data_IF_205128903542
#
_entry.id   IF_205128903542
#
_cell.length_a   1.000
_cell.length_b   1.000
_cell.length_c   1.000
_cell.angle_alpha   90.00
_cell.angle_beta   90.00
_cell.angle_gamma   90.00
#
_symmetry.space_group_name_H-M   'P 1'
#
loop_
_entity.id
_entity.type
_entity.pdbx_description
1 polymer ?
#
# COMPACT_ATOMS: atom_id res chain seq x y z
N UNK A 1 -20.59 33.24 -10.63
CA UNK A 1 -19.48 32.99 -12.31
C UNK A 1 -19.87 31.45 -12.24
N UNK A 2 -19.41 30.97 -13.64
CA UNK A 2 -19.28 29.49 -13.92
C UNK A 2 -18.30 28.85 -13.60
N UNK A 3 -18.11 27.65 -13.19
CA UNK A 3 -16.80 26.88 -12.71
C UNK A 3 -16.62 26.07 -13.29
N UNK A 4 -15.52 26.04 -13.49
CA UNK A 4 -14.23 25.25 -14.56
C UNK A 4 -13.21 24.42 -13.52
N UNK A 5 -12.73 23.15 -13.81
CA UNK A 5 -11.68 22.69 -13.46
C UNK A 5 -10.82 21.97 -14.78
N UNK A 6 -9.76 21.94 -14.36
CA UNK A 6 -8.34 20.99 -15.29
C UNK A 6 -7.67 20.02 -14.14
N UNK A 7 -7.31 18.81 -14.73
CA UNK A 7 -6.45 17.79 -14.03
C UNK A 7 -5.08 17.63 -14.77
N UNK A 8 -4.07 17.62 -13.76
CA UNK A 8 -2.95 17.61 -14.46
C UNK A 8 -1.82 16.17 -13.65
N UNK A 9 -0.92 15.17 -14.97
CA UNK A 9 -0.64 14.27 -14.07
C UNK A 9 0.95 14.89 -13.80
N UNK A 10 1.41 14.63 -12.55
CA UNK A 10 2.85 14.90 -11.92
C UNK A 10 3.50 13.43 -11.62
N UNK A 11 4.46 13.29 -12.44
CA UNK A 11 5.28 11.72 -12.34
C UNK A 11 6.16 11.89 -10.72
N UNK A 12 6.31 10.84 -10.24
CA UNK A 12 7.04 10.83 -9.10
C UNK A 12 7.39 9.13 -9.07
N UNK A 13 8.22 9.20 -8.00
CA UNK A 13 9.24 7.58 -7.26
C UNK A 13 8.29 7.77 -5.66
N UNK A 14 8.35 6.12 -5.09
CA UNK A 14 8.38 5.81 -3.92
C UNK A 14 10.21 5.73 -3.23
N UNK A 15 9.71 5.75 -2.33
CA UNK A 15 11.02 5.88 -1.32
C UNK A 15 10.23 5.52 0.24
N UNK A 16 11.61 4.40 0.83
CA UNK A 16 10.78 4.64 2.33
C UNK A 16 10.94 5.56 3.03
N UNK A 17 9.65 5.44 4.00
CA UNK A 17 9.62 6.54 4.90
C UNK A 17 8.81 5.68 6.39
N UNK A 18 8.71 6.50 7.38
CA UNK A 18 7.98 5.85 8.44
C UNK A 18 6.76 7.99 9.31
N UNK A 19 5.23 6.68 9.03
CA UNK A 19 4.83 7.95 9.67
C UNK A 19 4.49 7.56 11.42
N UNK A 20 4.75 8.59 12.10
CA UNK A 20 4.59 8.14 13.78
C UNK A 20 3.03 8.61 14.04
N UNK A 21 2.38 8.22 14.09
CA UNK A 21 0.71 8.85 15.06
C UNK A 21 0.59 7.94 15.69
N UNK A 22 1.38 8.27 16.98
CA UNK A 22 1.22 7.01 18.36
C UNK A 22 1.67 5.61 18.13
N UNK A 23 1.68 5.32 16.82
CA UNK A 23 2.45 4.16 16.17
C UNK A 23 3.31 4.01 15.26
N UNK A 24 4.36 3.73 14.56
CA UNK A 24 5.26 3.52 13.39
C UNK A 24 4.69 2.88 12.22
N UNK A 25 4.16 3.80 11.35
CA UNK A 25 3.82 2.95 9.67
C UNK A 25 5.07 3.22 9.19
N UNK A 26 5.42 2.12 7.88
CA UNK A 26 6.22 2.10 7.57
C UNK A 26 5.10 2.49 5.90
N UNK A 27 5.45 3.29 5.37
CA UNK A 27 5.28 3.94 3.87
C UNK A 27 6.12 3.84 2.80
N UNK A 28 5.51 3.37 1.40
CA UNK A 28 5.99 3.75 0.36
C UNK A 28 5.55 5.87 0.15
N UNK A 29 6.66 6.76 0.73
CA UNK A 29 6.83 7.83 0.62
C UNK A 29 6.62 8.52 -0.68
N UNK A 30 5.34 8.74 -1.44
CA UNK A 30 5.24 9.21 -2.62
C UNK A 30 6.06 10.75 -2.73
N UNK A 31 7.25 10.65 -3.37
CA UNK A 31 8.16 11.89 -3.94
C UNK A 31 7.99 12.09 -5.50
N UNK A 32 7.35 13.74 -5.80
CA UNK A 32 7.10 14.26 -6.92
C UNK A 32 7.79 15.54 -7.22
N UNK A 33 8.06 15.34 -9.16
CA UNK A 33 8.99 15.60 -9.70
C UNK A 33 8.55 17.66 -9.51
N UNK A 34 7.29 18.04 -9.05
CA UNK A 34 7.48 19.40 -8.88
C UNK A 34 7.57 19.34 -7.10
N UNK A 35 8.34 18.76 -6.33
CA UNK A 35 8.56 18.92 -4.98
C UNK A 35 7.50 18.54 -4.18
N UNK A 36 6.52 18.07 -4.31
CA UNK A 36 5.40 17.71 -3.50
C UNK A 36 5.82 16.63 -2.68
N UNK A 37 5.60 15.63 -1.93
CA UNK A 37 5.65 14.92 -1.34
C UNK A 37 4.58 14.05 -0.08
N UNK A 38 3.94 13.37 -0.15
CA UNK A 38 2.53 12.67 -0.05
C UNK A 38 2.96 11.99 1.55
N UNK A 39 3.36 12.12 2.58
CA UNK A 39 3.32 11.91 4.05
C UNK A 39 1.92 11.60 4.39
N UNK A 40 0.90 10.74 4.17
CA UNK A 40 -0.76 10.78 3.96
C UNK A 40 -1.22 11.87 4.07
N UNK A 41 -0.54 13.28 3.88
CA UNK A 41 -0.86 14.76 3.36
C UNK A 41 0.16 15.17 2.58
N UNK A 42 -0.64 15.69 1.48
CA UNK A 42 0.13 16.26 0.56
C UNK A 42 1.14 17.91 0.71
N UNK A 43 2.32 17.42 0.90
CA UNK A 43 3.28 18.79 1.45
C UNK A 43 4.10 18.87 0.22
N UNK A 44 4.33 21.04 0.31
CA UNK A 44 5.74 21.01 -0.26
C UNK A 44 6.99 20.74 0.64
N UNK A 45 7.83 21.66 0.02
CA UNK A 45 9.49 21.38 0.90
C UNK A 45 9.33 22.11 2.52
N UNK A 46 8.49 23.12 2.60
CA UNK A 46 8.06 23.60 3.93
C UNK A 46 7.48 23.03 4.77
N UNK A 47 6.48 22.28 4.53
CA UNK A 47 6.03 21.51 5.00
C UNK A 47 5.82 19.86 5.12
N UNK A 48 7.09 19.57 4.69
CA UNK A 48 8.12 18.06 4.61
C UNK A 48 8.82 18.49 5.92
N UNK A 49 9.68 19.70 5.91
CA UNK A 49 10.54 19.58 7.18
C UNK A 49 9.86 20.37 8.27
N UNK A 50 8.34 21.06 8.87
CA UNK A 50 7.44 20.52 9.57
C UNK A 50 7.29 19.62 10.05
N UNK A 51 6.60 18.91 9.28
CA UNK A 51 6.55 17.19 9.69
C UNK A 51 7.93 16.43 9.91
N UNK A 52 8.93 16.36 9.76
CA UNK A 52 10.06 15.79 10.10
C UNK A 52 10.24 16.83 11.66
N UNK A 53 10.11 17.83 11.96
CA UNK A 53 10.08 18.54 13.07
C UNK A 53 9.35 18.30 14.27
N UNK A 54 8.19 17.72 13.96
CA UNK A 54 6.98 17.66 14.91
C UNK A 54 7.11 16.02 15.01
N UNK A 55 7.80 15.46 14.58
CA UNK A 55 8.37 13.78 13.92
C UNK A 55 7.08 13.24 13.46
N UNK A 56 6.02 13.48 12.79
CA UNK A 56 5.10 12.77 12.17
C UNK A 56 5.82 12.22 11.33
N UNK A 57 6.84 12.77 10.34
CA UNK A 57 7.09 11.62 8.99
C UNK A 57 8.77 11.37 10.55
N UNK A 58 9.41 10.18 10.24
CA UNK A 58 10.28 10.15 11.06
C UNK A 58 11.62 9.12 10.19
N UNK A 59 12.57 9.33 10.38
CA UNK A 59 13.80 8.15 9.31
C UNK A 59 14.20 7.36 10.35
N UNK A 60 13.66 6.72 11.51
CA UNK A 60 13.70 5.88 12.60
C UNK A 60 12.84 5.43 13.39
N UNK A 61 13.21 4.09 13.67
CA UNK A 61 11.95 4.26 15.20
C UNK A 61 13.01 4.01 16.81
N UNK A 62 12.53 3.74 17.36
CA UNK A 62 13.39 3.53 18.65
C UNK A 62 13.69 1.71 19.08
N UNK A 63 14.18 1.58 20.01
CA UNK A 63 14.30 -0.14 19.73
C UNK A 63 13.58 -0.54 20.75
N UNK A 64 12.87 -1.74 20.37
CA UNK A 64 11.82 -2.08 20.83
C UNK A 64 10.46 -1.79 20.61
N UNK A 65 10.23 -0.91 19.85
CA UNK A 65 8.80 -0.29 19.52
C UNK A 65 8.20 -1.47 17.80
N UNK A 66 7.11 -1.02 18.11
CA UNK A 66 7.05 -1.68 16.51
C UNK A 66 7.04 -1.24 15.19
N UNK A 67 6.71 -1.98 14.30
CA UNK A 67 6.61 -0.91 12.34
C UNK A 67 5.62 -1.97 12.19
N UNK A 68 4.18 -1.20 11.79
CA UNK A 68 3.21 -1.55 11.02
C UNK A 68 3.46 -1.81 9.89
N UNK A 69 3.09 -2.67 9.02
CA UNK A 69 3.56 -2.14 7.33
C UNK A 69 2.21 -2.72 6.46
N UNK A 70 1.42 -1.76 6.44
CA UNK A 70 -0.42 -1.83 5.67
C UNK A 70 -0.28 -3.00 4.73
N UNK A 71 -1.17 -3.73 5.09
CA UNK A 71 -1.72 -5.51 4.97
C UNK A 71 -0.84 -6.46 4.62
N UNK A 72 0.36 -6.37 5.43
CA UNK A 72 1.44 -7.34 5.50
C UNK A 72 1.49 -7.68 7.18
N UNK A 73 1.72 -6.71 8.24
CA UNK A 73 1.60 -7.45 9.48
C UNK A 73 2.42 -6.19 10.18
N UNK A 74 2.42 -6.42 11.41
CA UNK A 74 3.31 -5.26 12.99
C UNK A 74 3.93 -6.23 13.53
N UNK A 75 5.59 -5.92 13.44
CA UNK A 75 6.44 -6.40 13.80
C UNK A 75 7.58 -5.76 14.83
N UNK A 76 8.06 -6.29 15.79
CA UNK A 76 8.67 -5.68 16.77
C UNK A 76 10.43 -5.52 16.56
N UNK A 77 10.57 -4.24 16.41
CA UNK A 77 12.32 -4.07 16.01
C UNK A 77 13.09 -4.05 17.11
N UNK A 78 13.98 -5.50 17.24
CA UNK A 78 14.29 -5.54 18.03
C UNK A 78 16.12 -4.57 17.83
N UNK A 79 16.50 -4.95 16.89
CA UNK A 79 17.93 -3.94 16.58
C UNK A 79 17.11 -2.85 14.84
N UNK A 80 17.54 -1.73 14.77
CA UNK A 80 17.54 -0.91 13.60
C UNK A 80 19.02 -0.12 13.15
N UNK A 81 19.83 -0.40 12.31
CA UNK A 81 20.52 0.50 11.39
C UNK A 81 20.08 1.47 10.87
N UNK A 82 19.60 2.60 10.86
CA UNK A 82 18.63 3.68 10.16
C UNK A 82 19.73 4.67 9.48
N UNK A 83 20.08 4.67 8.04
CA UNK A 83 21.04 5.54 7.58
C UNK A 83 20.79 7.03 7.64
N UNK A 84 19.48 7.53 8.33
CA UNK A 84 19.22 9.16 8.17
C UNK A 84 18.71 9.53 9.74
N UNK A 85 19.34 10.61 9.41
CA UNK A 85 18.73 11.55 10.68
C UNK A 85 17.22 12.46 10.36
N UNK A 86 17.02 13.35 10.91
CA UNK A 86 15.92 14.71 10.36
C UNK A 86 16.31 15.02 9.30
N UNK A 87 17.59 15.63 9.56
CA UNK A 87 18.12 16.81 8.33
C UNK A 87 18.79 15.81 7.54
N UNK A 88 19.42 15.13 6.94
CA UNK A 88 19.85 13.81 5.94
C UNK A 88 19.11 13.03 5.69
N UNK A 89 17.65 13.04 5.77
CA UNK A 89 16.23 12.31 5.14
C UNK A 89 16.03 13.30 4.89
N UNK A 90 15.62 14.66 5.12
CA UNK A 90 15.26 15.72 4.70
C UNK A 90 16.04 16.26 3.31
N UNK A 91 17.51 15.88 3.05
CA UNK A 91 18.48 16.09 2.03
C UNK A 91 18.48 15.04 1.01
N UNK A 92 18.15 14.17 1.65
CA UNK A 92 17.70 12.63 0.89
C UNK A 92 16.39 12.64 -0.23
N UNK A 93 14.96 13.37 0.10
CA UNK A 93 14.32 13.62 -0.62
C UNK A 93 14.55 14.40 -1.46
N UNK A 94 15.02 15.97 -1.15
CA UNK A 94 15.32 16.57 -2.18
C UNK A 94 16.55 16.23 -3.03
N UNK A 95 17.65 15.54 -2.92
CA UNK A 95 18.13 14.65 -4.13
C UNK A 95 17.44 13.63 -5.04
N UNK A 96 16.24 13.12 -3.90
CA UNK A 96 15.36 12.21 -4.79
C UNK A 96 14.56 13.46 -5.81
N UNK A 97 14.35 14.52 -5.39
CA UNK A 97 13.34 15.49 -6.65
C UNK A 97 14.38 16.08 -7.54
N UNK A 98 15.53 16.30 -7.20
CA UNK A 98 16.84 16.73 -8.10
C UNK A 98 16.76 15.53 -9.23
N UNK A 99 17.16 14.22 -8.39
CA UNK A 99 16.64 13.17 -9.81
C UNK A 99 16.02 12.97 -10.61
N UNK A 100 14.73 13.71 -10.28
CA UNK A 100 13.22 13.51 -10.94
C UNK A 100 13.07 14.70 -11.75
N UNK A 101 13.49 15.72 -11.33
CA UNK A 101 13.42 17.14 -12.19
C UNK A 101 14.75 17.67 -11.64
N UNK A 102 15.90 17.54 -12.60
CA UNK A 102 17.22 18.17 -12.62
C UNK A 102 17.31 19.71 -12.60
N UNK A 103 16.59 19.87 -13.31
CA UNK A 103 16.65 21.69 -12.97
C UNK A 103 15.95 22.09 -11.76
N UNK A 104 15.00 21.73 -11.37
CA UNK A 104 14.39 21.86 -10.21
C UNK A 104 13.33 22.92 -10.74
N UNK A 105 12.82 22.52 -12.15
CA UNK A 105 11.91 23.96 -12.84
C UNK A 105 10.68 23.43 -12.57
N UNK A 106 9.33 24.26 -12.42
CA UNK A 106 8.41 24.25 -11.74
C UNK A 106 7.74 23.50 -10.42
N UNK A 107 9.19 24.08 -9.13
CA UNK A 107 8.76 23.05 -7.82
C UNK A 107 7.33 24.13 -7.42
N UNK A 108 6.09 23.65 -6.75
CA UNK A 108 5.55 24.26 -5.60
C UNK A 108 5.61 24.49 -4.78
N UNK A 109 4.69 25.26 -4.23
CA UNK A 109 4.97 25.92 -2.67
C UNK A 109 3.54 26.73 -2.82
N UNK A 110 3.07 25.92 -1.06
CA UNK A 110 1.60 25.82 -1.01
C UNK A 110 1.46 27.51 -0.10
N UNK A 111 1.19 28.52 -1.44
CA UNK A 111 0.75 29.50 -0.11
C UNK A 111 -0.18 29.62 0.56
N UNK A 112 -0.17 30.93 1.46
CA UNK A 112 -0.71 30.98 3.03
C UNK A 112 -2.47 31.32 2.73
N UNK A 113 -2.19 31.86 1.40
CA UNK A 113 -4.15 31.85 1.21
C UNK A 113 -4.48 29.97 0.81
N UNK A 114 -3.55 29.35 0.28
CA UNK A 114 -4.45 28.07 -0.45
C UNK A 114 -4.31 27.17 1.19
N UNK A 115 -3.59 26.88 2.04
CA UNK A 115 -3.58 27.11 3.49
C UNK A 115 -4.78 27.15 4.43
N UNK A 116 -4.89 28.13 4.51
CA UNK A 116 -6.15 28.90 4.91
C UNK A 116 -7.54 28.72 4.07
N UNK A 117 -7.28 28.31 3.24
CA UNK A 117 -8.59 27.85 2.27
C UNK A 117 -8.93 26.71 2.52
N UNK A 118 -7.82 25.57 2.32
CA UNK A 118 -8.04 23.88 2.73
C UNK A 118 -8.68 23.75 4.17
N UNK A 119 -7.81 24.68 5.34
CA UNK A 119 -8.54 24.91 6.50
C UNK A 119 -9.67 24.94 6.24
N UNK A 120 -10.77 26.23 6.18
CA UNK A 120 -12.09 26.27 5.83
C UNK A 120 -12.99 25.67 5.57
N UNK A 121 -12.13 24.62 4.11
CA UNK A 121 -13.00 23.31 3.81
C UNK A 121 -12.90 22.27 4.55
N UNK A 122 -12.20 22.41 5.44
CA UNK A 122 -11.42 20.94 6.05
C UNK A 122 -11.27 19.90 5.58
N UNK A 123 -10.60 20.30 4.30
CA UNK A 123 -9.98 19.48 3.59
C UNK A 123 -8.50 19.54 4.14
N UNK A 124 -8.08 17.82 4.36
CA UNK A 124 -6.56 17.51 3.87
C UNK A 124 -6.58 16.99 2.78
N UNK A 125 -5.40 17.62 1.60
CA UNK A 125 -5.13 16.93 0.35
C UNK A 125 -4.18 16.00 0.14
N UNK A 126 -4.58 14.66 0.31
CA UNK A 126 -3.39 13.30 -0.21
C UNK A 126 -4.36 12.33 -1.16
N UNK A 127 -3.62 12.75 -2.73
CA UNK A 127 -3.59 12.00 -3.26
C UNK A 127 -3.44 10.48 -3.34
N UNK A 128 -3.85 9.48 -4.02
CA UNK A 128 -3.68 8.20 -3.88
C UNK A 128 -2.62 8.46 -5.32
N UNK A 129 -1.37 8.01 -4.89
CA UNK A 129 -0.62 7.72 -6.28
C UNK A 129 -0.91 6.25 -7.36
N UNK A 130 -0.06 6.52 -8.05
CA UNK A 130 -0.70 5.28 -9.44
C UNK A 130 0.83 5.04 -9.92
N UNK A 131 1.18 3.36 -9.63
CA UNK A 131 1.95 2.77 -10.43
C UNK A 131 1.78 2.72 -11.67
N UNK A 132 2.78 2.94 -12.72
CA UNK A 132 2.92 2.71 -13.93
C UNK A 132 4.30 2.31 -14.58
N UNK A 133 4.69 1.62 -15.43
CA UNK A 133 5.85 1.82 -16.30
C UNK A 133 5.79 2.18 -17.58
N UNK A 134 6.92 2.96 -18.14
CA UNK A 134 6.73 3.03 -19.57
C UNK A 134 7.38 1.88 -20.60
N UNK A 135 6.04 1.78 -21.24
CA UNK A 135 5.92 0.32 -22.35
C UNK A 135 7.24 0.66 -23.44
N UNK A 136 6.82 2.11 -23.99
CA UNK A 136 7.23 2.55 -25.17
C UNK A 136 7.53 4.22 -24.78
N UNK A 137 8.39 4.63 -24.86
CA UNK A 137 8.83 6.50 -25.19
C UNK A 137 8.04 7.10 -26.27
N UNK A 138 8.02 6.12 -27.14
CA UNK A 138 7.23 6.65 -28.20
C UNK A 138 5.61 6.44 -28.16
N UNK A 139 4.93 7.77 -28.39
CA UNK A 139 3.76 8.51 -27.83
C UNK A 139 3.91 8.17 -26.56
N UNK A 140 4.66 7.86 -25.22
CA UNK A 140 4.59 7.97 -24.32
C UNK A 140 3.34 6.86 -24.00
N UNK A 141 3.55 6.03 -23.99
CA UNK A 141 2.50 4.30 -23.66
C UNK A 141 3.43 3.76 -22.58
N UNK A 142 1.81 4.29 -21.42
CA UNK A 142 2.27 3.67 -20.14
C UNK A 142 1.36 2.35 -20.00
N UNK A 143 1.79 1.45 -18.88
CA UNK A 143 0.61 0.41 -18.39
C UNK A 143 0.64 0.98 -16.88
N UNK A 144 -0.71 0.81 -16.76
CA UNK A 144 -0.58 1.14 -15.56
C UNK A 144 -0.56 -0.30 -14.44
N UNK A 145 -0.24 0.31 -13.21
CA UNK A 145 0.17 -0.97 -11.81
C UNK A 145 -0.53 -0.57 -10.73
N UNK A 146 -0.29 -1.37 -9.88
CA UNK A 146 -0.70 -1.36 -8.36
C UNK A 146 -0.22 -2.28 -7.38
N UNK A 147 0.10 -1.87 -6.38
CA UNK A 147 0.71 -3.22 -5.63
C UNK A 147 0.97 -2.57 -3.94
N UNK A 148 1.51 -3.42 -3.38
CA UNK A 148 1.65 -3.61 -1.90
C UNK A 148 2.93 -4.31 -1.36
N UNK A 149 3.64 -3.95 -0.04
CA UNK A 149 4.79 -4.43 0.36
C UNK A 149 4.57 -5.72 0.55
N UNK A 150 5.85 -6.80 0.53
CA UNK A 150 5.90 -7.93 1.13
C UNK A 150 7.61 -8.02 1.96
N UNK A 151 7.55 -8.97 2.73
CA UNK A 151 8.85 -9.07 2.38
C UNK A 151 9.53 -10.23 1.64
N UNK A 152 10.40 -10.16 0.73
CA UNK A 152 11.32 -11.19 -0.20
C UNK A 152 12.65 -11.73 0.24
N UNK A 153 12.83 -12.91 0.05
CA UNK A 153 14.38 -13.34 0.12
C UNK A 153 14.81 -13.59 -1.25
N UNK A 154 15.83 -12.87 -1.63
CA UNK A 154 16.78 -12.22 -2.28
C UNK A 154 18.27 -12.53 -2.24
N UNK A 155 19.53 -14.04 -2.74
CA UNK A 155 20.90 -13.53 -3.02
C UNK A 155 21.09 -13.21 -1.41
N UNK A 156 20.43 -14.68 -0.64
CA UNK A 156 20.03 -15.37 1.21
C UNK A 156 20.13 -14.00 1.64
N UNK A 157 19.85 -12.78 1.66
CA UNK A 157 19.07 -11.49 2.34
C UNK A 157 17.83 -11.59 2.27
N UNK A 158 17.39 -10.98 3.65
CA UNK A 158 15.46 -11.19 3.24
C UNK A 158 15.49 -9.22 3.53
N UNK A 159 14.35 -9.22 2.25
CA UNK A 159 14.18 -7.17 1.82
C UNK A 159 12.95 -7.30 2.22
N UNK A 160 12.65 -5.69 2.49
CA UNK A 160 11.09 -5.06 2.13
C UNK A 160 10.87 -4.53 1.04
N UNK A 161 10.26 -5.43 0.19
CA UNK A 161 10.15 -5.36 -1.33
C UNK A 161 8.69 -4.33 -1.62
N UNK A 162 8.55 -4.03 -2.57
CA UNK A 162 6.84 -3.62 -2.97
C UNK A 162 6.74 -4.52 -4.32
N UNK A 163 5.79 -4.86 -4.16
CA UNK A 163 5.46 -5.90 -5.15
C UNK A 163 4.28 -5.34 -6.10
N UNK A 164 4.33 -5.01 -7.46
CA UNK A 164 3.63 -4.19 -8.32
C UNK A 164 3.33 -5.35 -9.73
N UNK A 165 1.44 -5.49 -9.46
CA UNK A 165 0.86 -6.29 -10.90
C UNK A 165 0.61 -5.24 -12.14
N UNK A 166 0.87 -5.24 -12.97
CA UNK A 166 0.10 -4.54 -14.14
C UNK A 166 -0.56 -4.65 -14.72
N UNK A 167 -1.34 -3.85 -15.32
CA UNK A 167 -2.19 -4.25 -16.46
C UNK A 167 -2.37 -5.36 -17.60
N UNK A 168 -0.89 -5.31 -17.98
CA UNK A 168 -0.42 -6.65 -18.68
C UNK A 168 -0.21 -7.61 -18.30
N UNK A 169 -0.22 -7.92 -16.58
CA UNK A 169 -0.08 -8.95 -16.30
C UNK A 169 1.19 -9.40 -15.93
N UNK A 170 2.22 -8.44 -16.25
CA UNK A 170 3.77 -8.42 -16.06
C UNK A 170 3.77 -7.55 -14.42
N UNK A 171 4.54 -8.49 -13.27
CA UNK A 171 4.17 -8.08 -12.18
C UNK A 171 6.22 -7.58 -11.63
N UNK A 172 6.52 -6.34 -11.33
CA UNK A 172 7.42 -6.22 -10.59
C UNK A 172 7.73 -6.18 -9.21
N UNK A 173 9.13 -6.50 -9.20
CA UNK A 173 9.30 -6.22 -7.26
C UNK A 173 10.44 -4.92 -7.65
N UNK A 174 10.36 -4.27 -6.39
CA UNK A 174 11.32 -3.41 -6.21
C UNK A 174 11.84 -3.53 -4.79
N UNK A 175 12.95 -3.33 -4.77
CA UNK A 175 13.64 -3.52 -4.17
C UNK A 175 15.25 -2.97 -3.69
N UNK A 176 15.55 -2.07 -2.97
CA UNK A 176 17.21 -2.04 -3.11
C UNK A 176 17.78 -1.24 -4.38
N UNK A 177 16.90 -0.56 -5.08
CA UNK A 177 17.38 0.06 -6.42
C UNK A 177 17.26 -1.44 -7.38
N UNK A 178 16.86 -2.24 -6.99
CA UNK A 178 16.75 -3.32 -8.18
C UNK A 178 15.24 -3.59 -8.51
N UNK A 179 15.05 -3.98 -9.58
CA UNK A 179 13.70 -3.97 -10.15
C UNK A 179 13.85 -5.36 -10.51
N UNK A 180 12.95 -6.34 -10.37
CA UNK A 180 12.89 -7.82 -10.89
C UNK A 180 12.05 -7.95 -11.44
N UNK A 181 11.43 -8.54 -12.71
CA UNK A 181 10.59 -9.00 -13.70
C UNK A 181 10.07 -10.42 -13.87
N UNK A 182 8.71 -10.88 -13.41
CA UNK A 182 8.27 -11.91 -13.51
C UNK A 182 6.96 -11.55 -14.34
N UNK A 183 6.36 -13.23 -14.77
CA UNK A 183 5.00 -12.73 -14.97
C UNK A 183 4.32 -13.44 -13.61
N UNK A 184 2.93 -12.99 -13.86
CA UNK A 184 1.54 -13.31 -12.97
C UNK A 184 1.46 -14.69 -12.51
N UNK A 185 1.88 -15.62 -14.01
CA UNK A 185 1.84 -17.01 -13.27
C UNK A 185 3.03 -17.64 -12.48
N UNK A 186 3.90 -16.89 -12.74
CA UNK A 186 5.31 -17.38 -12.40
C UNK A 186 5.56 -17.22 -10.22
N UNK A 187 4.48 -16.22 -10.28
CA UNK A 187 4.46 -15.16 -8.98
C UNK A 187 4.24 -16.04 -7.90
N UNK A 188 3.14 -16.89 -8.15
CA UNK A 188 1.98 -17.86 -7.71
C UNK A 188 3.08 -18.87 -6.59
N UNK A 189 4.30 -19.58 -7.37
CA UNK A 189 5.16 -20.45 -7.31
C UNK A 189 5.74 -19.58 -6.20
N UNK A 190 6.44 -18.55 -6.08
CA UNK A 190 7.04 -17.50 -5.16
C UNK A 190 6.68 -17.59 -3.57
N UNK A 191 5.09 -17.80 -3.49
CA UNK A 191 4.43 -17.28 -2.40
C UNK A 191 4.67 -19.21 -1.92
N UNK A 192 4.69 -20.28 -2.53
CA UNK A 192 4.43 -21.21 -1.86
C UNK A 192 5.62 -21.65 -1.81
N UNK A 193 6.98 -21.02 -2.15
CA UNK A 193 8.00 -21.50 -2.01
C UNK A 193 8.99 -20.99 -0.51
N UNK A 194 7.96 -19.62 -0.10
CA UNK A 194 8.44 -18.75 0.66
C UNK A 194 9.55 -17.63 -0.08
N UNK A 195 9.93 -17.80 -0.82
CA UNK A 195 10.24 -16.69 -1.59
C UNK A 195 10.29 -15.52 -1.32
N UNK A 196 8.41 -14.83 -1.47
CA UNK A 196 7.81 -13.66 -0.73
C UNK A 196 6.85 -14.42 -0.09
N UNK A 197 7.17 -13.80 1.39
CA UNK A 197 6.35 -14.29 3.02
C UNK A 197 6.44 -13.02 3.62
N UNK A 198 5.19 -13.02 4.74
CA UNK A 198 4.92 -12.29 5.54
C UNK A 198 5.52 -12.35 6.73
N UNK A 199 5.51 -13.70 7.02
CA UNK A 199 6.42 -14.42 8.69
C UNK A 199 7.84 -14.89 8.19
N UNK A 200 8.52 -15.14 9.50
CA UNK A 200 9.93 -15.54 9.08
C UNK A 200 10.54 -15.81 10.55
N UNK A 201 11.21 -16.57 10.47
CA UNK A 201 12.15 -17.27 11.57
C UNK A 201 12.57 -16.06 12.43
N UNK A 202 12.35 -15.92 13.63
CA UNK A 202 12.83 -14.80 14.43
C UNK A 202 14.10 -15.03 15.42
N UNK A 203 14.88 -14.11 16.01
CA UNK A 203 14.92 -12.89 14.93
C UNK A 203 15.47 -13.04 13.44
N UNK A 204 14.88 -12.42 12.46
CA UNK A 204 15.51 -12.43 10.67
C UNK A 204 15.52 -10.77 10.74
N UNK A 205 17.13 -10.79 10.24
CA UNK A 205 17.68 -9.50 9.75
C UNK A 205 16.38 -8.88 8.57
N UNK A 206 15.96 -8.01 8.23
CA UNK A 206 15.23 -7.28 7.50
C UNK A 206 16.41 -5.72 6.37
N UNK A 207 16.36 -6.21 4.99
CA UNK A 207 16.82 -4.79 4.63
C UNK A 207 15.39 -3.83 3.73
N UNK A 208 15.74 -2.45 4.41
CA UNK A 208 14.52 -1.48 3.59
C UNK A 208 15.40 -0.56 2.91
N UNK A 209 15.71 -1.33 1.45
CA UNK A 209 16.07 -0.80 0.63
C UNK A 209 17.63 0.02 0.95
N UNK A 210 18.19 1.31 0.97
CA UNK A 210 19.23 2.27 1.25
C UNK A 210 18.47 2.92 2.73
N UNK A 211 17.69 2.59 3.20
CA UNK A 211 17.29 3.65 4.75
C UNK A 211 17.31 2.59 6.09
N UNK A 212 17.38 1.25 5.80
CA UNK A 212 17.88 0.67 7.33
C UNK A 212 18.17 -0.65 6.71
N UNK A 213 18.90 -1.71 7.81
CA UNK A 213 18.88 -2.28 8.23
C UNK A 213 18.07 -3.04 9.52
N UNK A 214 17.03 -3.24 9.77
CA UNK A 214 16.43 -3.91 11.01
C UNK A 214 16.35 -5.18 11.16
N UNK A 215 16.68 -5.61 12.26
CA UNK A 215 16.56 -6.93 12.86
C UNK A 215 14.84 -7.04 13.47
N UNK A 216 13.98 -7.74 13.21
CA UNK A 216 12.73 -8.31 13.27
C UNK A 216 12.12 -9.18 14.13
N UNK A 217 11.56 -8.88 15.14
CA UNK A 217 11.25 -9.90 16.37
C UNK A 217 10.13 -11.04 15.79
N UNK A 218 9.13 -10.83 16.91
CA UNK A 218 8.09 -11.72 16.90
C UNK A 218 7.08 -10.52 16.31
N UNK A 219 6.35 -11.19 15.12
CA UNK A 219 4.99 -10.16 14.73
C UNK A 219 3.75 -10.74 15.90
N UNK A 220 2.87 -9.40 15.83
CA UNK A 220 1.83 -8.93 16.42
C UNK A 220 0.93 -9.76 15.68
N UNK A 221 0.70 -9.53 14.52
CA UNK A 221 0.08 -10.03 13.21
C UNK A 221 0.14 -10.27 12.39
N UNK A 222 0.05 -11.29 11.14
CA UNK A 222 1.00 -11.08 9.59
C UNK A 222 -0.63 -11.41 9.07
N UNK A 223 -0.23 -10.85 7.76
CA UNK A 223 -1.18 -11.40 7.08
C UNK A 223 -0.58 -13.37 6.25
N UNK A 224 -1.26 -14.02 5.98
CA UNK A 224 -1.07 -15.44 5.43
C UNK A 224 -0.64 -15.23 3.79
N UNK A 225 0.41 -15.78 3.25
CA UNK A 225 1.53 -15.22 2.09
C UNK A 225 -0.06 -15.50 1.20
N UNK A 226 -0.76 -16.55 0.91
CA UNK A 226 -1.91 -17.10 0.31
C UNK A 226 -2.91 -15.89 -0.07
N UNK A 227 -2.91 -15.11 1.27
CA UNK A 227 -4.08 -13.84 1.19
C UNK A 227 -3.51 -12.80 0.03
N UNK A 228 -2.48 -12.66 0.36
CA UNK A 228 -1.44 -11.75 -0.41
C UNK A 228 -1.64 -11.62 -1.53
N UNK A 229 -1.68 -13.18 -2.49
CA UNK A 229 -1.95 -13.79 -3.78
C UNK A 229 -2.97 -13.23 -4.05
N UNK A 230 -4.23 -13.99 -2.99
CA UNK A 230 -4.91 -13.50 -3.84
C UNK A 230 -5.43 -11.82 -3.70
N UNK A 231 -5.00 -11.42 -3.00
CA UNK A 231 -4.87 -9.63 -2.89
C UNK A 231 -4.25 -8.99 -4.26
N UNK A 232 -3.13 -9.76 -4.69
CA UNK A 232 -2.51 -9.83 -6.11
C UNK A 232 -3.59 -9.63 -7.15
N UNK A 233 -4.29 -11.01 -7.65
CA UNK A 233 -5.20 -11.09 -8.37
C UNK A 233 -6.48 -10.13 -8.31
N UNK A 234 -6.79 -9.79 -7.52
CA UNK A 234 -8.16 -8.74 -6.83
C UNK A 234 -7.61 -7.52 -7.48
N UNK A 235 -6.20 -6.92 -7.58
CA UNK A 235 -5.66 -5.98 -8.14
C UNK A 235 -5.70 -5.93 -9.27
N UNK A 236 -5.06 -7.07 -10.44
CA UNK A 236 -4.74 -7.12 -11.61
C UNK A 236 -6.14 -7.22 -12.50
N UNK A 237 -7.36 -7.71 -11.19
CA UNK A 237 -8.62 -7.38 -11.91
C UNK A 237 -9.48 -6.58 -11.87
N UNK A 238 -8.94 -5.64 -10.99
CA UNK A 238 -9.69 -4.39 -10.57
C UNK A 238 -8.85 -3.54 -12.07
N UNK A 239 -7.43 -3.44 -12.03
CA UNK A 239 -6.51 -2.44 -12.91
C UNK A 239 -7.34 -2.84 -14.42
N UNK A 240 -7.71 -4.35 -14.77
CA UNK A 240 -8.37 -4.78 -16.19
C UNK A 240 -9.62 -4.44 -16.25
N UNK A 241 -10.51 -3.14 -14.95
CA UNK A 241 -12.02 -3.42 -14.85
C UNK A 241 -12.82 -4.41 -14.97
N UNK A 242 -12.32 -5.32 -14.15
CA UNK A 242 -13.46 -7.32 -14.13
C UNK A 242 -13.37 -6.80 -12.81
N UNK A 243 -14.75 -7.06 -12.19
CA UNK A 243 -15.25 -7.02 -10.64
C UNK A 243 -14.22 -7.61 -9.71
N UNK A 244 -13.67 -7.05 -8.59
CA UNK A 244 -13.30 -7.97 -7.60
C UNK A 244 -13.78 -8.90 -6.70
N UNK A 245 -13.37 -9.50 -6.23
CA UNK A 245 -13.90 -10.60 -5.37
C UNK A 245 -14.80 -9.79 -4.38
N UNK A 246 -14.80 -8.86 -3.74
CA UNK A 246 -15.29 -8.06 -2.82
C UNK A 246 -16.41 -7.46 -3.19
N UNK A 247 -16.83 -7.13 -4.92
CA UNK A 247 -17.85 -7.04 -5.36
C UNK A 247 -19.15 -8.00 -6.14
N UNK A 248 -18.05 -9.41 -6.74
CA UNK A 248 -18.66 -10.57 -6.61
C UNK A 248 -19.65 -10.61 -5.52
N UNK A 249 -18.96 -10.69 -4.47
CA UNK A 249 -19.68 -11.22 -3.27
C UNK A 249 -20.58 -10.90 -2.49
N UNK A 250 -20.77 -9.27 -2.74
CA UNK A 250 -21.71 -8.59 -2.81
C UNK A 250 -22.96 -8.48 -3.31
N UNK A 251 -22.59 -8.83 -4.84
CA UNK A 251 -23.64 -9.48 -5.28
C UNK A 251 -24.22 -10.53 -5.54
N UNK A 252 -23.17 -11.44 -4.69
CA UNK A 252 -24.17 -12.83 -4.16
C UNK A 252 -24.92 -12.75 -2.82
N UNK A 253 -24.37 -11.74 -1.94
CA UNK A 253 -24.96 -11.68 -0.91
C UNK A 253 -26.37 -10.61 -1.22
N UNK A 254 -26.85 -9.91 -2.34
CA UNK A 254 -27.96 -9.31 -2.68
C UNK A 254 -28.80 -10.34 -3.36
N UNK A 255 -28.18 -11.38 -4.30
CA UNK A 255 -29.04 -11.97 -4.98
C UNK A 255 -29.56 -13.65 -3.59
N UNK A 256 -28.78 -13.73 -2.50
CA UNK A 256 -29.06 -14.53 -1.41
C UNK A 256 -29.93 -13.74 -0.40
N UNK A 257 -30.47 -12.49 -0.31
CA UNK A 257 -31.36 -11.59 -0.02
C UNK A 257 -32.96 -11.53 -0.62
N UNK A 258 -32.32 -11.61 -1.90
CA UNK A 258 -33.84 -11.58 -2.33
C UNK A 258 -34.39 -12.89 -3.05
N UNK A 259 -33.33 -14.13 -3.30
CA UNK A 259 -33.83 -15.06 -3.48
C UNK A 259 -33.22 -16.40 -2.60
N UNK A 260 -33.50 -16.45 -1.14
CA UNK A 260 -32.44 -17.35 -0.60
C UNK A 260 -32.51 -18.85 -0.86
N UNK A 261 -32.10 -19.41 -0.62
CA UNK A 261 -31.78 -21.03 -1.14
C UNK A 261 -30.05 -21.04 -0.84
N UNK A 262 -30.29 -23.07 -0.59
CA UNK A 262 -29.16 -23.30 0.10
C UNK A 262 -28.04 -23.75 -1.16
N UNK A 263 -28.12 -22.98 -2.70
CA UNK A 263 -27.63 -22.82 -4.07
C UNK A 263 -27.34 -21.55 -3.56
N UNK A 264 -28.02 -20.69 -3.40
CA UNK A 264 -27.27 -18.86 -3.53
C UNK A 264 -26.17 -19.02 -1.84
N UNK A 265 -26.49 -19.73 -0.94
CA UNK A 265 -25.81 -19.97 0.46
C UNK A 265 -24.35 -20.35 -0.10
N UNK A 266 -24.50 -21.17 -0.53
CA UNK A 266 -23.27 -21.89 -1.25
C UNK A 266 -22.39 -21.43 -2.35
N UNK A 267 -23.33 -20.61 -3.17
CA UNK A 267 -22.45 -19.60 -4.32
C UNK A 267 -21.86 -18.59 -3.50
N UNK A 268 -22.36 -18.38 -2.55
CA UNK A 268 -22.31 -16.74 -1.41
C UNK A 268 -21.08 -17.20 -0.57
N UNK A 269 -20.64 -18.79 -0.22
CA UNK A 269 -19.77 -19.06 0.62
C UNK A 269 -18.79 -19.01 -0.40
N UNK A 270 -18.59 -19.82 -1.71
CA UNK A 270 -17.60 -19.86 -3.14
C UNK A 270 -17.02 -18.56 -2.79
N UNK A 271 -18.00 -17.13 -3.19
CA UNK A 271 -17.00 -16.11 -3.50
C UNK A 271 -16.98 -15.18 -2.38
N UNK A 272 -17.20 -15.58 -1.08
CA UNK A 272 -16.62 -15.21 0.22
C UNK A 272 -15.16 -15.63 0.56
N UNK A 273 -15.15 -16.70 0.32
CA UNK A 273 -13.36 -17.53 0.83
C UNK A 273 -12.56 -17.05 -0.47
N UNK A 274 -12.98 -16.37 -1.34
CA UNK A 274 -12.18 -15.79 -2.48
C UNK A 274 -11.47 -14.37 -2.28
N UNK A 275 -12.17 -13.87 -0.98
CA UNK A 275 -11.53 -12.55 -0.42
C UNK A 275 -10.62 -12.52 0.33
N UNK A 276 -9.37 -11.55 -0.16
CA UNK A 276 -8.61 -11.90 1.11
C UNK A 276 -8.80 -11.62 2.38
N UNK A 277 -8.85 -12.36 3.80
CA UNK A 277 -9.27 -12.45 4.62
C UNK A 277 -9.45 -11.08 5.11
N UNK A 278 -7.96 -9.99 5.09
CA UNK A 278 -7.86 -9.11 5.92
C UNK A 278 -8.46 -7.71 5.02
N UNK A 279 -9.16 -8.08 3.75
CA UNK A 279 -9.94 -7.71 3.13
C UNK A 279 -11.85 -8.08 3.38
N UNK A 280 -12.19 -8.47 3.67
CA UNK A 280 -13.49 -9.25 4.37
C UNK A 280 -13.91 -8.28 5.64
N UNK A 281 -13.51 -7.71 6.25
CA UNK A 281 -14.22 -6.35 6.77
C UNK A 281 -14.55 -5.09 6.20
N UNK A 282 -14.30 -4.90 5.09
CA UNK A 282 -14.97 -4.27 4.22
C UNK A 282 -16.13 -4.55 3.37
N UNK A 283 -16.66 -5.82 3.54
CA UNK A 283 -17.85 -6.23 2.75
C UNK A 283 -19.19 -5.26 3.33
N UNK A 284 -19.06 -5.05 4.78
CA UNK A 284 -20.31 -4.56 5.28
C UNK A 284 -19.82 -2.74 5.85
N UNK A 285 -20.64 -1.98 6.75
CA UNK A 285 -19.52 -0.99 7.28
C UNK A 285 -19.08 -0.89 8.53
N UNK A 286 -18.19 -0.09 9.46
CA UNK A 286 -17.41 -0.41 10.27
C UNK A 286 -18.27 -0.50 11.56
N UNK A 287 -19.56 -0.98 12.05
CA UNK A 287 -20.55 -2.01 12.63
C UNK A 287 -20.21 -3.01 12.63
N UNK A 288 -20.83 -3.40 11.72
CA UNK A 288 -21.41 -5.37 11.04
C UNK A 288 -20.33 -5.83 10.43
N UNK A 289 -19.22 -5.09 9.74
CA UNK A 289 -17.90 -5.96 8.86
C UNK A 289 -18.54 -6.90 8.14
N UNK A 290 -18.30 -7.99 8.19
CA UNK A 290 -18.37 -8.91 7.77
C UNK A 290 -19.56 -10.12 8.54
N UNK A 291 -20.28 -10.02 9.55
CA UNK A 291 -20.59 -10.52 10.37
C UNK A 291 -21.98 -11.16 9.60
N UNK A 292 -22.84 -10.32 9.19
CA UNK A 292 -24.07 -10.96 8.56
C UNK A 292 -23.71 -11.94 7.49
N UNK A 293 -22.48 -11.76 6.78
CA UNK A 293 -21.96 -12.99 5.71
C UNK A 293 -21.49 -13.93 6.10
N UNK A 294 -21.01 -14.10 7.70
CA UNK A 294 -20.13 -15.10 8.71
C UNK A 294 -21.72 -16.16 9.02
N UNK A 295 -23.26 -15.86 9.56
CA UNK A 295 -24.36 -15.77 9.83
C UNK A 295 -25.05 -16.26 8.70
N UNK A 296 -24.54 -16.04 7.95
CA UNK A 296 -25.90 -16.67 6.42
C UNK A 296 -24.98 -17.95 5.81
N UNK A 297 -23.62 -17.78 6.10
CA UNK A 297 -23.13 -18.81 5.02
C UNK A 297 -22.20 -20.24 6.50
N UNK A 298 -22.55 -19.89 7.82
CA UNK A 298 -21.71 -20.94 8.80
C UNK A 298 -22.76 -21.25 9.69
N UNK A 299 -23.42 -19.95 9.88
CA UNK A 299 -24.59 -20.41 11.16
C UNK A 299 -25.72 -20.14 10.60
N UNK A 300 -26.34 -20.89 9.25
CA UNK A 300 -28.02 -20.59 8.68
C UNK A 300 -28.66 -20.25 9.57
N UNK A 301 -29.32 -21.26 10.75
CA UNK A 301 -29.99 -21.02 11.70
C UNK A 301 -30.33 -19.76 12.89
N UNK A 302 -28.87 -19.03 12.47
CA UNK A 302 -29.13 -17.51 13.26
C UNK A 302 -30.06 -16.69 12.36
N UNK A 303 -31.34 -16.26 12.79
CA UNK A 303 -32.02 -15.79 12.05
C UNK A 303 -31.66 -14.15 13.05
N UNK A 304 -31.88 -13.14 11.28
CA UNK A 304 -31.83 -11.61 11.84
C UNK A 304 -32.55 -11.24 12.73
N UNK A 305 -32.88 -10.44 14.03
CA UNK A 305 -33.96 -10.05 14.33
C UNK A 305 -34.35 -8.72 13.84
N UNK A 306 -35.46 -8.81 13.19
CA UNK A 306 -35.95 -7.73 12.43
C UNK A 306 -36.80 -6.45 13.29
#
# INVERSE_FOLDING_TARGET
MHKISRQKTVEGTRIPGIINNMQYFYINLDVYEDGMINCWELVDLEGLKEKLEIGWLVPSIPHGENISIHGLGEYEIITGSWNYNKNSYYEYIKETIERLNPNLSNIYTISEEEKKLLEQRRISYSPEAKDFYVKSELFYQTVNGNGFPIFMRHESCCYLANLVVYQDGCVKVYHSGRELDYEIEEVQEMFHDGTFLTEFKTPTKIIIDDFAEVTLGKAIYYTDPEEKYKELLDIHSKLNGKKTSLEKCREAYYSYLEYPSDYAREKLKELYELIPEHERMYLGDMDSKDADYIRIIYYPEDKREV
#
